data_IF_220793228986
#
_entry.id   IF_220793228986
#
_cell.length_a   1.000
_cell.length_b   1.000
_cell.length_c   1.000
_cell.angle_alpha   90.00
_cell.angle_beta   90.00
_cell.angle_gamma   90.00
#
_symmetry.space_group_name_H-M   'P 1'
#
loop_
_entity.id
_entity.type
_entity.pdbx_description
1 polymer ?
#
# COMPACT_ATOMS: atom_id res chain seq x y z
N UNK A 1 10.31 0.12 -7.35
CA UNK A 1 9.54 -0.38 -5.93
C UNK A 1 9.67 0.53 -4.78
N UNK A 2 8.88 0.98 -4.57
CA UNK A 2 8.89 2.46 -3.12
C UNK A 2 9.73 1.49 -2.02
N UNK A 3 11.08 2.29 -1.55
CA UNK A 3 11.80 1.71 -0.56
C UNK A 3 11.28 2.01 0.97
N UNK A 4 11.48 0.60 1.80
CA UNK A 4 11.12 0.71 3.47
C UNK A 4 11.02 2.05 3.98
N UNK A 5 12.22 2.87 3.60
CA UNK A 5 12.60 4.15 4.50
C UNK A 5 12.03 4.90 3.48
N UNK A 6 11.39 5.00 2.64
CA UNK A 6 10.10 6.43 1.92
C UNK A 6 9.11 6.17 2.93
N UNK A 7 8.61 4.94 2.85
CA UNK A 7 7.17 5.32 3.24
C UNK A 7 7.12 5.18 5.13
N UNK A 8 8.87 4.67 4.98
CA UNK A 8 8.73 5.14 6.94
C UNK A 8 8.77 6.87 7.08
N UNK A 9 9.27 6.90 6.25
CA UNK A 9 9.28 9.10 6.65
C UNK A 9 7.76 9.45 6.32
N UNK A 10 7.26 8.70 4.87
CA UNK A 10 5.87 9.16 4.84
C UNK A 10 4.69 9.00 5.92
N UNK A 11 4.93 7.68 6.92
CA UNK A 11 3.90 7.49 7.94
C UNK A 11 4.43 8.38 9.15
N UNK A 12 5.70 8.49 9.47
CA UNK A 12 6.04 9.88 10.37
C UNK A 12 5.65 11.18 9.72
N UNK A 13 5.52 11.52 8.51
CA UNK A 13 4.94 13.19 8.44
C UNK A 13 3.59 13.07 8.53
N UNK A 14 2.51 12.06 7.91
CA UNK A 14 0.96 12.32 7.29
C UNK A 14 0.24 10.77 8.04
N UNK A 15 1.38 10.55 8.61
CA UNK A 15 0.23 8.76 9.77
C UNK A 15 -0.24 7.95 8.72
N UNK A 16 0.06 7.90 7.83
CA UNK A 16 -0.83 6.97 6.27
C UNK A 16 0.10 7.27 5.07
N UNK A 17 -0.57 6.19 4.64
CA UNK A 17 0.21 6.02 2.91
C UNK A 17 -1.60 6.38 1.94
N UNK A 18 -0.86 6.58 0.63
CA UNK A 18 -1.98 6.50 -0.28
C UNK A 18 -1.21 6.23 -1.61
N UNK A 19 -2.08 5.13 -1.89
CA UNK A 19 -1.71 4.83 -3.24
C UNK A 19 -2.58 4.28 -4.06
N UNK A 20 -2.24 5.73 -5.59
CA UNK A 20 -3.34 5.76 -6.43
C UNK A 20 -2.98 4.84 -7.57
N UNK A 21 -3.76 3.51 -7.83
CA UNK A 21 -3.79 2.78 -9.35
C UNK A 21 -4.02 3.66 -10.54
N UNK A 22 -3.21 3.65 -11.38
CA UNK A 22 -3.25 4.63 -12.53
C UNK A 22 -4.18 3.92 -13.88
N UNK A 23 -4.39 2.26 -13.68
CA UNK A 23 -4.63 2.11 -14.41
C UNK A 23 -6.30 1.31 -14.28
N UNK A 24 -6.01 1.41 -12.84
CA UNK A 24 -7.59 1.02 -12.74
C UNK A 24 -8.65 2.07 -11.58
N UNK A 25 -7.78 3.38 -11.64
CA UNK A 25 -8.00 4.60 -10.83
C UNK A 25 -8.99 4.08 -9.20
N UNK A 26 -8.36 3.11 -8.88
CA UNK A 26 -8.42 2.91 -7.09
C UNK A 26 -7.09 3.41 -6.58
N UNK A 27 -8.71 4.07 -5.49
CA UNK A 27 -7.33 4.85 -4.25
C UNK A 27 -7.14 3.50 -3.08
N UNK A 28 -6.12 3.12 -2.81
CA UNK A 28 -5.77 2.34 -1.70
C UNK A 28 -5.75 3.10 -0.54
N UNK A 29 -5.53 2.96 1.02
CA UNK A 29 -5.09 3.90 2.36
C UNK A 29 -4.35 2.68 3.02
N UNK A 30 -3.38 2.76 3.60
CA UNK A 30 -2.46 2.01 4.13
C UNK A 30 -2.12 3.10 5.62
N UNK A 31 -3.01 2.34 6.22
CA UNK A 31 -2.69 3.32 8.19
C UNK A 31 -0.95 2.28 8.55
N UNK A 32 -0.57 2.78 9.36
CA UNK A 32 1.08 2.08 10.17
C UNK A 32 1.33 0.94 10.09
N UNK A 33 -0.26 0.47 10.57
CA UNK A 33 -0.06 -0.98 11.00
C UNK A 33 0.43 -1.78 9.97
N UNK A 34 -1.34 -1.44 9.05
CA UNK A 34 -1.56 -2.61 7.86
C UNK A 34 -0.44 -1.80 6.93
N UNK A 35 0.64 -0.59 6.37
CA UNK A 35 1.80 -0.55 5.72
C UNK A 35 2.50 -1.12 6.23
N UNK A 36 3.17 -1.55 7.78
CA UNK A 36 4.03 -2.57 8.18
C UNK A 36 3.58 -4.03 7.77
N UNK A 37 2.49 -4.75 7.38
CA UNK A 37 1.54 -5.80 7.11
C UNK A 37 2.38 -6.06 5.71
N UNK A 38 2.35 -4.88 4.98
CA UNK A 38 2.83 -5.34 3.23
C UNK A 38 4.13 -5.74 3.51
N UNK A 39 4.85 -5.26 3.99
CA UNK A 39 6.40 -5.27 3.96
C UNK A 39 7.02 -6.87 4.52
N UNK A 40 6.42 -7.15 6.09
CA UNK A 40 6.42 -7.94 6.49
C UNK A 40 6.16 -9.41 5.80
N UNK A 41 4.67 -9.19 4.57
CA UNK A 41 4.97 -10.00 4.03
C UNK A 41 5.45 -9.51 2.52
N UNK A 42 5.68 -10.47 1.35
CA UNK A 42 6.61 -9.87 0.12
C UNK A 42 5.75 -10.36 -0.24
N UNK A 43 3.92 -10.90 -0.41
CA UNK A 43 3.45 -11.47 -0.95
C UNK A 43 1.61 -11.14 -0.88
N UNK A 44 1.80 -9.71 -0.31
CA UNK A 44 0.30 -9.17 -0.19
C UNK A 44 0.38 -8.25 -1.41
N UNK A 45 0.42 -8.78 -2.67
CA UNK A 45 -0.73 -8.46 -3.82
C UNK A 45 -1.86 -7.90 -3.27
N UNK A 46 -1.96 -6.44 -3.58
CA UNK A 46 -3.48 -6.11 -3.16
C UNK A 46 -4.40 -7.44 -3.44
N UNK A 47 -5.58 -7.90 -3.17
CA UNK A 47 -6.55 -8.74 -3.33
C UNK A 47 -6.75 -8.64 -5.31
N UNK A 48 -6.27 -9.74 -6.00
CA UNK A 48 -6.47 -9.42 -7.36
C UNK A 48 -7.88 -9.41 -7.23
N UNK A 49 -8.35 -8.38 -7.86
CA UNK A 49 -9.48 -8.01 -7.60
C UNK A 49 -10.58 -8.87 -8.75
N UNK A 50 -11.56 -9.33 -7.38
CA UNK A 50 -12.22 -10.61 -7.95
C UNK A 50 -12.38 -10.44 -9.80
N UNK A 51 -12.09 -11.14 -10.29
CA UNK A 51 -12.18 -11.48 -12.11
C UNK A 51 -14.05 -11.99 -12.11
N UNK A 52 -14.82 -11.28 -11.66
CA UNK A 52 -15.64 -11.64 -12.15
C UNK A 52 -16.05 -11.79 -13.49
N UNK A 53 -16.42 -12.61 -13.55
CA UNK A 53 -16.77 -13.50 -15.10
C UNK A 53 -17.56 -12.43 -15.78
#
# INVERSE_FOLDING_TARGET
SLGRDEIESILSEQGQVEVGCEFCGAQYRFDPVDAAQVFLQPEIQPPASDQKH
#
